data_IF_549033233372
#
_entry.id   IF_549033233372
#
_cell.length_a   1.000
_cell.length_b   1.000
_cell.length_c   1.000
_cell.angle_alpha   90.00
_cell.angle_beta   90.00
_cell.angle_gamma   90.00
#
_symmetry.space_group_name_H-M   'P 1'
#
loop_
_entity.id
_entity.type
_entity.pdbx_description
1 polymer ?
#
# COMPACT_ATOMS: atom_id res chain seq x y z
N UNK A 1 15.76 20.22 16.71
CA UNK A 1 14.75 20.55 16.74
C UNK A 1 14.42 22.21 15.73
N UNK A 2 14.19 22.23 14.17
CA UNK A 2 13.98 23.64 13.46
C UNK A 2 13.48 24.58 14.13
N UNK A 3 13.44 25.38 14.90
CA UNK A 3 13.02 26.36 15.50
C UNK A 3 12.36 27.13 14.51
N UNK A 4 11.62 26.90 13.21
CA UNK A 4 11.09 27.97 12.03
C UNK A 4 10.10 27.90 12.02
N UNK A 5 8.83 28.88 12.18
CA UNK A 5 7.47 28.90 12.60
C UNK A 5 7.15 29.11 11.22
N UNK A 6 7.03 27.89 10.32
CA UNK A 6 6.69 27.68 8.82
C UNK A 6 5.29 27.34 8.87
N UNK A 7 4.20 27.53 8.28
CA UNK A 7 3.18 26.74 8.16
C UNK A 7 2.98 25.54 7.96
N UNK A 8 3.85 25.01 7.44
CA UNK A 8 4.47 23.36 7.52
C UNK A 8 4.83 22.73 8.40
N UNK A 9 5.24 23.57 9.30
CA UNK A 9 6.04 22.92 10.36
C UNK A 9 4.76 23.06 11.35
N UNK A 10 3.35 23.78 11.61
CA UNK A 10 2.44 23.79 12.45
C UNK A 10 1.33 22.68 11.71
N UNK A 11 1.50 22.42 10.61
CA UNK A 11 0.24 21.58 9.81
C UNK A 11 1.33 19.76 9.33
N UNK A 12 0.20 19.07 9.92
CA UNK A 12 0.67 17.82 10.21
C UNK A 12 -0.19 17.14 9.10
N UNK A 13 -0.13 16.86 8.20
CA UNK A 13 -0.70 15.99 7.02
C UNK A 13 -0.28 14.04 6.94
N UNK A 14 0.93 14.45 6.83
CA UNK A 14 1.66 12.64 6.64
C UNK A 14 1.21 11.54 7.37
N UNK A 15 0.50 11.31 8.39
CA UNK A 15 0.34 10.45 9.78
C UNK A 15 1.36 10.21 10.12
N UNK A 16 1.02 9.08 11.06
CA UNK A 16 2.04 9.14 12.13
C UNK A 16 2.69 7.30 11.52
N UNK A 17 4.22 7.34 12.06
CA UNK A 17 4.65 5.85 11.88
C UNK A 17 3.96 4.46 12.00
N UNK A 18 2.99 4.52 13.68
CA UNK A 18 2.61 3.62 14.05
C UNK A 18 1.10 3.65 12.99
N UNK A 19 0.79 4.37 12.92
CA UNK A 19 -0.82 4.05 11.77
C UNK A 19 -0.19 3.87 10.57
N UNK A 20 0.69 4.00 10.44
CA UNK A 20 1.80 3.29 8.83
C UNK A 20 1.88 1.57 8.66
N UNK A 21 2.18 1.39 10.10
CA UNK A 21 2.78 0.27 10.68
C UNK A 21 1.50 -0.87 10.47
N UNK A 22 0.13 0.00 10.87
CA UNK A 22 -0.75 -0.98 11.51
C UNK A 22 -1.75 -1.38 9.96
N UNK A 23 -1.09 -0.18 8.86
CA UNK A 23 -2.24 -0.44 7.78
C UNK A 23 -1.60 -1.28 7.10
N UNK A 24 -0.24 -2.12 7.28
CA UNK A 24 0.16 -3.31 6.72
C UNK A 24 -0.20 -4.70 7.45
N UNK A 25 0.54 -4.28 9.05
CA UNK A 25 -0.09 -5.86 9.74
C UNK A 25 -1.36 -6.13 10.34
N UNK A 26 -2.10 -5.17 10.71
CA UNK A 26 -3.52 -5.36 11.07
C UNK A 26 -4.55 -5.96 9.50
N UNK A 27 -3.77 -6.45 8.34
CA UNK A 27 -4.24 -6.63 7.40
C UNK A 27 -3.96 -7.88 7.40
N UNK A 28 -2.70 -8.38 7.53
CA UNK A 28 -2.09 -9.80 7.66
C UNK A 28 -3.44 -10.62 8.41
N UNK A 29 -4.37 -11.35 7.52
CA UNK A 29 -5.16 -12.75 8.08
C UNK A 29 -4.98 -13.36 8.99
N UNK A 30 -5.09 -13.73 9.62
CA UNK A 30 -4.94 -15.08 11.17
C UNK A 30 -3.46 -14.88 11.63
N UNK A 31 -3.48 -13.38 11.80
CA UNK A 31 -2.68 -13.08 12.52
C UNK A 31 -2.79 -12.11 13.70
N UNK A 32 -2.13 -12.24 15.09
CA UNK A 32 -2.63 -11.08 15.73
C UNK A 32 -1.90 -9.73 15.69
N UNK A 33 -2.44 -8.73 15.75
CA UNK A 33 -1.42 -6.90 15.66
C UNK A 33 -1.65 -6.68 17.28
N UNK A 34 -0.78 -6.12 17.74
CA UNK A 34 -0.35 -5.73 19.16
C UNK A 34 0.50 -4.10 18.80
N UNK A 35 -0.62 -3.41 19.63
CA UNK A 35 0.47 -2.47 20.16
C UNK A 35 0.88 -1.86 21.56
N UNK A 36 1.83 -2.30 21.01
CA UNK A 36 2.79 -1.90 22.48
C UNK A 36 3.06 -0.40 23.07
N UNK A 37 1.70 -0.13 24.07
CA UNK A 37 1.87 1.07 24.44
C UNK A 37 0.42 1.77 25.37
N UNK A 38 -0.01 3.06 25.39
CA UNK A 38 -1.19 3.54 26.02
C UNK A 38 -2.27 3.05 24.75
N UNK A 39 -3.51 2.86 25.48
CA UNK A 39 -4.78 2.42 24.33
C UNK A 39 -4.63 3.56 23.45
N UNK A 40 -4.35 4.80 23.58
CA UNK A 40 -5.00 6.31 22.41
C UNK A 40 -4.22 5.49 20.77
N UNK A 41 -2.96 4.75 21.11
CA UNK A 41 -2.54 4.97 19.54
C UNK A 41 -3.18 3.85 19.08
N UNK A 42 -4.19 2.82 19.55
CA UNK A 42 -4.84 1.47 18.94
C UNK A 42 -6.59 2.15 18.87
N UNK A 43 -6.70 2.74 19.77
CA UNK A 43 -8.00 3.64 19.54
C UNK A 43 -8.01 4.47 18.46
N UNK A 44 -7.32 5.34 18.34
CA UNK A 44 -7.37 6.50 17.21
C UNK A 44 -7.04 5.51 15.65
N UNK A 45 -6.37 4.36 15.69
CA UNK A 45 -6.06 3.88 14.35
C UNK A 45 -7.81 2.81 14.32
N UNK A 46 -7.90 1.92 15.26
CA UNK A 46 -9.26 1.63 15.32
C UNK A 46 -10.08 2.39 14.48
N UNK A 47 -10.29 4.20 15.02
CA UNK A 47 -11.43 4.88 15.03
C UNK A 47 -11.06 5.30 12.75
N UNK A 48 -9.96 5.12 12.84
CA UNK A 48 -9.64 5.64 11.53
C UNK A 48 -10.32 4.57 10.63
N UNK A 49 -10.01 3.10 11.05
CA UNK A 49 -10.06 2.11 10.04
C UNK A 49 -11.86 1.98 9.97
N UNK A 50 -12.40 2.41 11.18
CA UNK A 50 -13.84 2.33 11.17
C UNK A 50 -14.20 3.10 9.99
N UNK A 51 -13.49 4.29 10.18
CA UNK A 51 -14.16 5.36 9.42
C UNK A 51 -14.01 5.23 7.83
N UNK A 52 -12.76 5.46 7.64
CA UNK A 52 -12.27 4.69 6.01
C UNK A 52 -12.93 3.40 5.18
N UNK A 53 -12.91 2.40 6.15
CA UNK A 53 -13.31 1.19 5.68
C UNK A 53 -14.47 1.06 5.53
N UNK A 54 -15.48 1.45 5.98
CA UNK A 54 -16.97 1.05 5.97
C UNK A 54 -17.17 2.28 5.04
N UNK A 55 -16.68 3.93 5.07
CA UNK A 55 -16.81 4.74 3.82
C UNK A 55 -16.11 3.74 2.28
N UNK A 56 -15.71 3.25 2.35
CA UNK A 56 -14.68 2.16 1.30
C UNK A 56 -16.09 1.10 0.93
N UNK A 57 -17.09 0.74 1.86
CA UNK A 57 -17.68 -0.57 1.69
C UNK A 57 -16.69 -1.75 2.18
N UNK A 58 -15.70 -1.85 3.04
CA UNK A 58 -15.44 -3.03 3.45
C UNK A 58 -15.92 -2.68 5.23
N UNK A 59 -16.26 -3.99 5.65
CA UNK A 59 -16.88 -4.12 6.60
C UNK A 59 -16.27 -5.62 7.76
N UNK A 60 -15.03 -5.95 7.37
CA UNK A 60 -14.39 -6.87 7.97
C UNK A 60 -13.21 -5.74 8.56
N UNK A 61 -13.02 -4.92 9.64
CA UNK A 61 -12.57 -3.89 10.21
C UNK A 61 -11.45 -4.59 11.29
N UNK A 62 -10.35 -5.06 11.09
CA UNK A 62 -8.93 -5.59 11.73
C UNK A 62 -9.06 -5.15 12.94
N UNK A 63 -9.02 -6.18 14.00
CA UNK A 63 -8.57 -6.30 15.45
C UNK A 63 -7.40 -5.54 15.57
N UNK A 64 -7.15 -4.79 16.38
CA UNK A 64 -5.70 -4.27 17.16
C UNK A 64 -6.06 -4.54 18.59
N UNK A 65 -5.13 -5.48 18.78
CA UNK A 65 -4.83 -5.29 20.69
C UNK A 65 -4.05 -4.44 21.16
N UNK A 66 -4.10 -3.42 22.46
CA UNK A 66 -3.30 -2.84 23.21
C UNK A 66 -2.84 -3.75 24.55
N UNK A 67 -1.68 -3.40 24.51
CA UNK A 67 -0.98 -3.77 25.64
C UNK A 67 -1.63 -3.13 26.68
N UNK A 68 -2.23 -1.91 26.84
CA UNK A 68 -2.68 -0.63 27.39
C UNK A 68 -2.05 0.00 28.34
N UNK A 69 -0.81 -0.10 28.24
CA UNK A 69 0.16 0.64 29.11
C UNK A 69 -0.13 1.50 30.22
N UNK A 70 -0.37 1.87 31.26
CA UNK A 70 -0.47 2.63 32.19
C UNK A 70 0.49 3.28 33.25
N UNK A 71 0.26 4.00 33.93
CA UNK A 71 1.42 4.85 34.63
C UNK A 71 2.92 4.58 35.02
N UNK A 72 1.94 2.63 35.63
CA UNK A 72 3.01 1.96 36.39
C UNK A 72 3.92 1.05 35.13
N UNK A 73 4.13 1.20 34.12
CA UNK A 73 4.50 0.32 33.20
C UNK A 73 5.03 1.52 32.78
N UNK A 74 5.02 3.02 32.53
CA UNK A 74 5.92 4.38 32.02
C UNK A 74 6.86 4.17 32.72
N UNK A 75 6.64 4.31 33.95
CA UNK A 75 7.94 4.35 35.37
C UNK A 75 8.89 3.22 35.12
N UNK A 76 8.40 1.68 35.24
CA UNK A 76 9.08 0.80 35.44
C UNK A 76 9.30 -0.34 34.45
N UNK A 77 8.88 -0.15 33.16
CA UNK A 77 9.03 -0.84 31.94
C UNK A 77 7.48 -1.34 31.96
N UNK A 78 7.32 -1.68 30.53
CA UNK A 78 6.13 -2.23 29.52
C UNK A 78 6.79 -3.96 29.62
N UNK A 79 7.98 -4.45 29.93
CA UNK A 79 8.29 -5.73 29.14
C UNK A 79 7.34 -6.65 29.77
N UNK A 80 7.04 -6.83 31.05
CA UNK A 80 6.20 -8.03 31.34
C UNK A 80 4.50 -7.82 31.30
N UNK A 81 4.03 -6.59 30.90
CA UNK A 81 2.49 -6.81 29.92
C UNK A 81 2.63 -7.06 28.93
N UNK A 82 4.15 -6.10 28.25
CA UNK A 82 4.12 -7.08 26.50
C UNK A 82 4.18 -8.35 26.76
N UNK A 83 4.70 -9.35 27.27
CA UNK A 83 4.85 -10.76 27.29
C UNK A 83 3.44 -11.46 27.87
N UNK A 84 2.95 -10.90 28.91
CA UNK A 84 1.17 -11.34 28.99
C UNK A 84 0.41 -10.92 27.81
N UNK A 85 0.63 -9.48 27.54
CA UNK A 85 -0.75 -9.25 26.04
C UNK A 85 -0.06 -10.20 24.71
N UNK A 86 1.17 -10.56 24.56
CA UNK A 86 1.53 -11.51 23.87
C UNK A 86 1.01 -13.01 24.00
N UNK A 87 0.72 -13.45 24.99
CA UNK A 87 0.45 -14.61 26.09
C UNK A 87 -1.19 -14.97 25.56
N UNK A 88 -1.69 -13.60 26.03
CA UNK A 88 -3.49 -13.36 25.95
C UNK A 88 -3.70 -13.70 24.62
N UNK A 89 -2.75 -13.05 23.56
CA UNK A 89 -3.22 -13.01 21.91
C UNK A 89 -2.93 -14.59 21.47
N UNK A 90 -1.95 -15.16 22.29
CA UNK A 90 -2.07 -16.94 21.72
C UNK A 90 -3.71 -17.61 21.95
N UNK A 91 -4.15 -17.08 22.89
CA UNK A 91 -5.26 -17.73 22.81
C UNK A 91 -6.57 -17.87 22.11
N UNK A 92 -6.36 -17.16 21.00
CA UNK A 92 -6.80 -17.26 19.50
C UNK A 92 -6.22 -17.73 18.19
N UNK A 93 -5.56 -18.52 18.78
CA UNK A 93 -4.71 -19.45 18.00
C UNK A 93 -4.08 -18.90 16.65
N UNK A 94 -3.26 -17.45 16.62
CA UNK A 94 -2.84 -17.20 15.41
C UNK A 94 -1.75 -17.48 14.84
N UNK A 95 -1.82 -17.48 13.41
CA UNK A 95 -0.36 -17.70 12.67
C UNK A 95 0.93 -16.65 12.74
N UNK A 96 0.98 -15.77 13.43
CA UNK A 96 2.27 -14.71 13.42
C UNK A 96 1.35 -14.09 14.55
N UNK A 97 2.41 -13.39 14.95
CA UNK A 97 1.98 -11.82 16.31
C UNK A 97 3.16 -10.66 15.54
N UNK A 98 2.00 -9.26 15.32
CA UNK A 98 2.97 -8.62 14.93
C UNK A 98 2.86 -7.63 16.02
N UNK A 99 3.45 -6.70 16.75
CA UNK A 99 4.30 -5.71 18.38
C UNK A 99 4.40 -4.56 17.51
N UNK A 100 4.11 -3.75 17.50
CA UNK A 100 4.15 -2.67 16.92
C UNK A 100 4.54 -1.51 18.13
N UNK A 101 5.56 -0.93 18.29
CA UNK A 101 6.27 -0.66 19.22
C UNK A 101 5.26 1.15 19.47
N UNK A 102 4.89 1.50 20.54
CA UNK A 102 4.42 3.05 20.20
C UNK A 102 5.59 3.96 20.66
N UNK A 103 5.71 5.49 20.65
CA UNK A 103 6.63 6.49 21.10
C UNK A 103 6.74 6.03 22.63
N UNK A 104 6.12 5.95 23.04
CA UNK A 104 6.52 6.16 24.69
C UNK A 104 7.45 4.70 25.00
N UNK A 105 6.86 3.35 24.74
CA UNK A 105 7.37 2.06 24.70
C UNK A 105 9.05 2.27 23.73
N UNK A 106 9.44 2.71 22.94
CA UNK A 106 10.95 3.62 22.45
C UNK A 106 11.40 4.30 23.51
N UNK A 107 10.61 4.92 23.91
CA UNK A 107 11.23 6.02 24.76
C UNK A 107 11.64 5.90 26.14
N UNK A 108 11.04 4.84 26.94
CA UNK A 108 11.44 3.81 28.20
C UNK A 108 12.52 3.03 28.29
N UNK A 109 12.30 2.25 26.57
CA UNK A 109 13.82 1.92 26.19
C UNK A 109 13.16 0.29 26.42
N UNK A 110 12.20 -0.09 26.52
CA UNK A 110 11.82 -1.42 26.87
C UNK A 110 12.26 -2.70 25.64
N UNK A 111 12.99 -4.05 26.02
CA UNK A 111 13.43 -4.39 25.08
C UNK A 111 12.44 -5.81 24.61
N UNK A 112 12.02 -4.85 23.42
CA UNK A 112 10.72 -5.19 22.67
C UNK A 112 11.39 -6.63 21.99
N UNK A 113 12.50 -6.44 21.05
CA UNK A 113 13.26 -7.66 20.37
C UNK A 113 13.41 -8.73 21.35
N UNK A 114 14.30 -8.47 22.30
CA UNK A 114 14.48 -9.59 23.31
C UNK A 114 13.21 -10.54 23.60
N UNK A 115 11.78 -10.13 24.17
CA UNK A 115 10.61 -10.42 24.15
C UNK A 115 9.93 -11.40 23.11
N UNK A 116 9.99 -10.65 21.89
CA UNK A 116 10.15 -11.18 20.57
C UNK A 116 10.31 -12.69 20.18
N UNK A 117 11.79 -12.59 20.64
CA UNK A 117 12.74 -13.96 20.44
C UNK A 117 12.91 -15.05 21.34
N UNK A 118 11.49 -15.01 22.14
CA UNK A 118 11.20 -15.75 22.69
C UNK A 118 10.47 -17.09 22.16
N UNK A 119 10.46 -18.41 22.64
CA UNK A 119 10.02 -19.28 21.48
C UNK A 119 8.46 -19.63 22.41
N UNK A 120 7.47 -18.39 21.05
CA UNK A 120 6.37 -18.35 21.24
C UNK A 120 5.15 -19.43 20.58
N UNK A 121 6.14 -20.60 20.18
CA UNK A 121 5.06 -21.50 19.15
C UNK A 121 5.12 -21.30 17.91
N UNK A 122 4.82 -19.40 17.90
CA UNK A 122 4.49 -19.09 16.48
C UNK A 122 5.52 -17.66 16.31
N UNK A 123 5.29 -17.17 15.14
CA UNK A 123 6.57 -16.28 14.71
C UNK A 123 6.10 -14.94 15.69
N UNK A 124 7.20 -13.94 16.27
CA UNK A 124 6.43 -12.78 17.36
C UNK A 124 7.31 -11.96 16.58
N UNK A 125 7.12 -10.66 16.02
CA UNK A 125 7.48 -10.04 14.63
C UNK A 125 7.23 -8.51 15.28
N UNK A 126 8.72 -8.30 16.13
CA UNK A 126 8.54 -6.95 16.25
C UNK A 126 8.40 -5.87 15.00
N UNK A 127 8.01 -4.64 15.16
CA UNK A 127 7.62 -3.05 14.60
C UNK A 127 8.06 -1.93 14.80
N UNK A 128 9.40 -1.64 14.59
CA UNK A 128 9.57 -0.55 15.60
C UNK A 128 8.93 0.87 14.67
N UNK A 129 8.27 1.39 15.81
CA UNK A 129 7.46 3.06 15.07
C UNK A 129 7.68 3.82 16.10
N UNK A 130 8.96 4.23 16.08
CA UNK A 130 9.67 5.40 16.67
C UNK A 130 9.20 6.62 16.54
N UNK A 131 7.68 7.15 16.02
CA UNK A 131 7.18 8.49 15.30
C UNK A 131 7.43 9.72 15.89
N UNK A 132 8.11 9.32 17.19
CA UNK A 132 8.69 11.18 18.18
C UNK A 132 10.27 11.53 17.28
N UNK A 133 11.15 10.47 17.09
CA UNK A 133 12.47 10.18 15.92
C UNK A 133 12.15 10.92 14.74
N UNK A 134 11.07 11.36 14.37
CA UNK A 134 10.46 11.88 12.88
C UNK A 134 10.41 10.59 12.05
N UNK A 135 9.69 10.50 11.35
CA UNK A 135 9.04 9.87 9.93
C UNK A 135 7.15 10.37 10.16
N UNK A 136 6.91 9.94 8.41
CA UNK A 136 5.50 9.80 8.54
C UNK A 136 4.42 8.31 8.35
N UNK A 137 3.53 8.74 8.06
CA UNK A 137 2.89 7.20 7.80
C UNK A 137 3.78 6.25 6.43
N UNK A 138 4.38 7.11 5.53
CA UNK A 138 5.07 6.25 4.64
C UNK A 138 6.27 5.33 5.49
N UNK A 139 6.94 5.81 6.16
CA UNK A 139 7.88 5.24 6.78
C UNK A 139 7.62 4.03 7.97
N UNK A 140 6.59 4.31 8.41
CA UNK A 140 6.37 2.74 8.93
C UNK A 140 5.48 2.02 8.33
N UNK A 141 4.79 2.12 7.21
CA UNK A 141 4.35 1.58 6.15
C UNK A 141 5.44 0.66 5.51
N UNK A 142 6.41 1.28 5.00
CA UNK A 142 7.84 0.65 4.76
C UNK A 142 8.60 -0.53 5.39
N UNK A 143 8.18 0.44 6.66
CA UNK A 143 9.32 -0.98 7.99
C UNK A 143 8.42 -1.76 7.81
N UNK A 144 6.73 -1.86 8.30
CA UNK A 144 5.85 -2.85 7.97
C UNK A 144 6.26 -4.03 7.27
N UNK A 145 6.27 -3.37 6.04
CA UNK A 145 6.16 -4.37 4.68
C UNK A 145 7.71 -5.32 4.91
N UNK A 146 8.67 -4.56 5.27
CA UNK A 146 10.22 -5.70 5.46
C UNK A 146 10.19 -6.43 6.64
N UNK A 147 9.55 -5.65 8.05
CA UNK A 147 9.21 -6.41 9.02
C UNK A 147 8.70 -7.68 8.79
N UNK A 148 7.46 -8.08 7.95
CA UNK A 148 6.54 -9.12 7.76
C UNK A 148 7.03 -9.70 6.65
N UNK A 149 8.18 -9.04 5.91
CA UNK A 149 9.10 -10.36 4.71
C UNK A 149 9.79 -10.99 5.53
N UNK A 150 10.14 -10.73 6.49
CA UNK A 150 10.79 -12.01 7.35
C UNK A 150 9.97 -13.71 7.52
N UNK A 151 9.04 -13.28 7.35
CA UNK A 151 8.33 -14.80 6.80
C UNK A 151 8.23 -15.32 5.53
N UNK A 152 8.87 -14.72 4.63
CA UNK A 152 9.35 -15.37 3.28
C UNK A 152 10.04 -16.85 3.28
N UNK A 153 9.75 -17.76 2.80
CA UNK A 153 10.54 -18.61 2.75
C UNK A 153 11.26 -18.60 1.08
N UNK A 154 12.80 -19.10 1.33
CA UNK A 154 13.07 -19.40 0.23
C UNK A 154 12.41 -20.42 -0.68
N UNK A 155 11.66 -20.17 -1.80
CA UNK A 155 11.39 -21.17 -2.73
C UNK A 155 12.28 -21.35 -3.87
N UNK A 156 12.14 -22.43 -4.08
CA UNK A 156 12.59 -23.19 -5.72
C UNK A 156 11.83 -22.64 -6.83
N UNK A 157 12.56 -22.57 -8.15
CA UNK A 157 11.51 -22.26 -9.47
C UNK A 157 10.14 -22.98 -9.85
N UNK A 158 9.33 -21.80 -9.34
CA UNK A 158 7.77 -22.45 -9.87
C UNK A 158 7.89 -23.04 -11.54
N UNK A 159 7.04 -23.99 -11.43
CA UNK A 159 6.59 -24.61 -12.90
C UNK A 159 5.99 -23.10 -13.93
N UNK A 160 5.38 -22.87 -13.48
CA UNK A 160 4.64 -21.17 -14.31
C UNK A 160 5.11 -20.15 -13.65
N UNK A 161 5.28 -19.14 -14.50
CA UNK A 161 5.40 -17.58 -14.21
C UNK A 161 4.51 -17.06 -13.51
N UNK A 162 4.62 -16.89 -12.09
CA UNK A 162 3.89 -16.07 -10.96
C UNK A 162 4.49 -14.85 -10.45
N UNK A 163 3.88 -13.84 -10.25
CA UNK A 163 4.06 -12.24 -9.58
C UNK A 163 3.74 -12.50 -8.65
N UNK A 164 4.63 -11.49 -7.75
CA UNK A 164 4.11 -10.95 -6.41
C UNK A 164 3.66 -9.47 -6.64
N UNK A 165 2.55 -9.08 -6.16
CA UNK A 165 2.42 -7.84 -5.89
C UNK A 165 2.52 -7.28 -4.23
N UNK A 166 3.26 -6.37 -4.25
CA UNK A 166 4.10 -6.29 -2.82
C UNK A 166 3.30 -4.63 -2.49
N UNK A 167 2.67 -4.32 -1.46
CA UNK A 167 2.53 -3.42 -0.89
C UNK A 167 1.08 -2.07 -1.76
N UNK A 168 0.02 -3.13 -1.31
CA UNK A 168 -1.20 -2.82 -1.75
C UNK A 168 -1.33 -1.81 -0.66
N UNK A 169 -1.81 -0.66 -1.00
CA UNK A 169 -1.96 0.27 0.13
C UNK A 169 -3.49 -0.14 0.43
N UNK A 170 -3.86 -0.77 1.94
CA UNK A 170 -5.21 -1.09 2.49
C UNK A 170 -6.16 -0.40 2.48
N UNK A 171 -5.70 0.95 2.73
CA UNK A 171 -6.48 2.14 2.93
C UNK A 171 -6.90 2.75 1.52
N UNK A 172 -6.38 2.32 0.88
CA UNK A 172 -6.11 3.87 -0.14
C UNK A 172 -7.86 3.07 -0.52
N UNK A 173 -8.75 4.19 -1.88
CA UNK A 173 -9.61 3.53 -2.58
C UNK A 173 -9.77 3.09 -4.10
N UNK A 174 -10.37 1.87 -3.82
CA UNK A 174 -10.16 1.28 -5.08
C UNK A 174 -8.76 0.23 -5.14
N UNK A 175 -8.67 -0.55 -4.17
CA UNK A 175 -7.14 -0.75 -3.68
C UNK A 175 -7.94 -1.98 -4.52
N UNK A 176 -8.93 -2.99 -4.76
CA UNK A 176 -9.39 -3.95 -5.50
C UNK A 176 -9.56 -4.13 -6.76
N UNK A 177 -9.76 -2.68 -7.24
CA UNK A 177 -10.25 -2.25 -9.12
C UNK A 177 -8.76 -2.09 -9.36
N UNK A 178 -7.97 -1.32 -8.66
CA UNK A 178 -6.58 -1.03 -9.21
C UNK A 178 -6.01 -2.48 -9.47
N UNK A 179 -5.93 -3.51 -8.11
CA UNK A 179 -5.56 -4.98 -8.02
C UNK A 179 -6.49 -5.62 -9.45
N UNK A 180 -7.53 -5.70 -9.83
CA UNK A 180 -8.43 -6.32 -10.99
C UNK A 180 -7.55 -5.83 -11.91
N UNK A 181 -6.78 -4.25 -12.26
CA UNK A 181 -6.46 -3.93 -13.63
C UNK A 181 -5.10 -4.57 -13.65
N UNK A 182 -4.49 -4.71 -12.83
CA UNK A 182 -3.10 -5.42 -12.83
C UNK A 182 -3.10 -6.26 -13.14
N UNK A 183 -4.53 -7.55 -12.53
CA UNK A 183 -3.99 -8.86 -13.13
C UNK A 183 -4.98 -9.28 -14.15
N UNK A 184 -5.54 -8.09 -14.89
CA UNK A 184 -5.64 -8.05 -16.64
C UNK A 184 -4.66 -7.62 -17.16
N UNK A 185 -4.13 -7.30 -17.14
CA UNK A 185 -2.75 -6.44 -17.58
C UNK A 185 -1.63 -7.77 -17.92
N UNK A 186 -1.52 -8.39 -16.57
CA UNK A 186 -0.47 -9.78 -16.15
C UNK A 186 -1.22 -10.92 -17.21
N UNK A 187 -2.27 -10.76 -17.37
CA UNK A 187 -3.26 -12.00 -17.61
C UNK A 187 -2.92 -11.87 -19.40
N UNK A 188 -3.13 -10.58 -20.22
CA UNK A 188 -2.26 -10.30 -21.14
C UNK A 188 -1.16 -11.35 -21.70
N UNK A 189 -0.12 -10.80 -20.73
CA UNK A 189 1.18 -11.46 -21.02
C UNK A 189 1.06 -13.18 -20.29
N UNK A 190 0.06 -13.61 -20.06
CA UNK A 190 -0.01 -15.35 -19.47
C UNK A 190 0.36 -15.34 -18.57
N UNK A 191 0.70 -14.27 -17.06
CA UNK A 191 0.84 -14.12 -15.84
C UNK A 191 0.08 -14.46 -15.37
N UNK A 192 0.90 -15.39 -14.01
CA UNK A 192 -0.66 -15.06 -12.70
C UNK A 192 -0.09 -14.73 -11.74
N UNK A 193 -0.90 -14.34 -10.81
CA UNK A 193 -0.37 -13.84 -9.44
C UNK A 193 -0.40 -14.28 -8.31
N UNK A 194 0.62 -14.66 -7.72
CA UNK A 194 1.40 -15.81 -6.95
C UNK A 194 0.71 -14.96 -5.70
N UNK A 195 0.99 -14.06 -4.95
CA UNK A 195 0.40 -13.27 -3.73
C UNK A 195 0.29 -11.96 -3.65
N UNK A 196 -1.03 -11.49 -2.91
CA UNK A 196 -0.87 -10.24 -2.56
C UNK A 196 -0.22 -9.55 -1.36
N UNK A 197 1.38 -8.97 -1.38
CA UNK A 197 1.49 -9.12 -0.38
C UNK A 197 1.55 -7.72 0.58
N UNK A 198 1.27 -7.17 1.54
CA UNK A 198 0.28 -8.06 2.73
C UNK A 198 -1.07 -7.49 2.69
N UNK A 199 -1.96 -7.65 1.75
CA UNK A 199 -3.26 -7.70 1.32
C UNK A 199 -4.20 -9.38 1.30
N UNK A 200 -5.15 -9.25 1.86
CA UNK A 200 -5.71 -10.21 2.26
C UNK A 200 -5.37 -11.71 2.02
N UNK A 201 -3.66 -11.39 2.70
CA UNK A 201 -2.77 -12.79 2.78
C UNK A 201 -2.91 -12.95 4.39
N UNK A 202 -2.36 -14.44 4.36
CA UNK A 202 -2.45 -15.03 5.92
C UNK A 202 -0.75 -15.14 6.03
N UNK A 203 0.13 -15.50 7.06
CA UNK A 203 1.26 -16.28 7.38
C UNK A 203 1.76 -16.93 6.69
N UNK A 204 0.79 -17.91 5.95
CA UNK A 204 1.26 -19.16 5.65
C UNK A 204 1.10 -18.84 3.96
N UNK A 205 0.71 -17.57 3.42
CA UNK A 205 1.01 -16.94 1.93
C UNK A 205 1.66 -16.29 2.20
N UNK A 206 2.25 -15.61 2.75
CA UNK A 206 3.67 -14.57 3.22
C UNK A 206 4.72 -15.98 3.05
N UNK A 207 4.87 -17.07 3.41
CA UNK A 207 5.88 -17.95 3.34
C UNK A 207 6.24 -18.55 1.99
N UNK A 208 4.98 -18.55 0.79
CA UNK A 208 4.85 -18.46 -0.60
C UNK A 208 5.18 -17.29 -1.66
N UNK A 209 5.77 -16.42 -1.09
CA UNK A 209 6.26 -14.94 -1.71
C UNK A 209 7.63 -15.63 -2.20
N UNK A 210 8.32 -16.48 -1.91
CA UNK A 210 9.67 -16.89 -2.77
C UNK A 210 9.42 -17.18 -4.11
N UNK A 211 8.30 -17.98 -4.08
CA UNK A 211 7.96 -18.41 -5.15
C UNK A 211 7.60 -17.55 -6.94
N UNK A 212 7.08 -16.39 -6.76
CA UNK A 212 6.69 -15.51 -7.76
C UNK A 212 8.41 -15.22 -8.15
N UNK A 213 7.95 -15.00 -9.87
CA UNK A 213 9.49 -14.58 -10.76
C UNK A 213 9.76 -13.53 -10.68
N UNK A 214 8.87 -12.85 -10.33
CA UNK A 214 9.08 -10.91 -10.71
C UNK A 214 7.99 -10.43 -9.01
N UNK A 215 8.62 -9.41 -8.31
CA UNK A 215 7.93 -8.35 -7.49
C UNK A 215 7.50 -7.19 -8.65
N UNK A 216 5.81 -6.66 -8.32
CA UNK A 216 5.89 -5.77 -8.50
C UNK A 216 4.99 -4.61 -7.31
N UNK A 217 5.93 -4.00 -7.24
CA UNK A 217 5.87 -3.00 -6.05
C UNK A 217 4.75 -1.80 -6.67
N UNK A 218 3.81 -1.43 -5.56
CA UNK A 218 2.68 -0.61 -5.24
C UNK A 218 3.03 0.88 -6.29
N UNK A 219 4.43 1.39 -5.32
CA UNK A 219 4.38 2.77 -5.87
C UNK A 219 6.19 2.39 -4.20
N UNK A 220 7.26 2.80 -5.24
CA UNK A 220 8.41 2.91 -4.10
C UNK A 220 9.31 4.00 -5.14
N UNK A 221 8.71 5.18 -4.81
CA UNK A 221 9.52 6.31 -5.33
C UNK A 221 11.27 6.28 -4.37
N UNK A 222 11.38 5.53 -3.23
CA UNK A 222 13.01 6.12 -2.84
C UNK A 222 13.52 4.60 -3.16
N UNK A 223 12.84 3.34 -4.06
CA UNK A 223 14.00 2.82 -5.04
C UNK A 223 13.93 1.55 -3.33
N UNK A 224 13.36 1.86 -2.17
CA UNK A 224 13.72 1.12 -0.86
C UNK A 224 13.04 -0.64 -0.78
N UNK A 225 11.72 -0.12 -1.01
CA UNK A 225 11.19 -1.82 -1.33
C UNK A 225 11.47 -2.72 -2.59
N UNK A 226 11.95 -2.12 -3.81
CA UNK A 226 12.19 -2.86 -4.63
C UNK A 226 13.76 -3.39 -4.55
N UNK A 227 14.30 -2.67 -3.73
CA UNK A 227 15.94 -3.28 -3.38
C UNK A 227 15.68 -4.68 -2.21
N UNK A 228 14.87 -3.91 -1.75
CA UNK A 228 14.55 -4.96 -0.34
C UNK A 228 14.17 -6.51 -0.44
N UNK A 229 13.07 -6.27 -1.52
CA UNK A 229 11.91 -7.17 -1.74
C UNK A 229 12.70 -8.04 -2.75
N UNK A 230 13.83 -7.63 -4.16
CA UNK A 230 14.58 -8.39 -4.92
C UNK A 230 15.70 -9.08 -4.01
N UNK A 231 16.05 -8.68 -2.88
CA UNK A 231 16.93 -9.38 -2.25
C UNK A 231 16.47 -10.61 -1.51
N UNK A 232 15.17 -10.12 -0.57
CA UNK A 232 14.28 -11.69 -0.24
C UNK A 232 13.86 -12.39 -0.73
N UNK A 233 13.59 -11.88 -1.55
CA UNK A 233 12.73 -13.04 -2.89
C UNK A 233 13.69 -13.71 -4.24
N UNK A 234 14.95 -13.01 -4.40
CA UNK A 234 15.97 -13.38 -5.31
C UNK A 234 14.97 -13.49 -6.59
N UNK A 235 14.47 -11.91 -6.76
CA UNK A 235 13.28 -11.98 -8.38
C UNK A 235 13.18 -10.53 -8.63
N UNK A 236 13.78 -9.81 -9.73
CA UNK A 236 13.72 -8.85 -10.30
C UNK A 236 12.66 -7.86 -10.05
N UNK A 237 12.07 -6.49 -9.83
CA UNK A 237 11.30 -5.95 -9.32
C UNK A 237 10.91 -4.51 -10.49
N UNK A 238 9.87 -4.67 -10.31
CA UNK A 238 9.16 -3.17 -11.09
C UNK A 238 8.40 -2.38 -10.18
N UNK A 239 8.87 -1.02 -10.12
CA UNK A 239 8.90 -0.54 -9.14
C UNK A 239 7.10 0.86 -8.63
N UNK A 240 6.13 0.51 -9.47
CA UNK A 240 5.08 1.06 -9.15
C UNK A 240 4.19 0.23 -10.06
N UNK A 241 2.62 0.98 -10.15
CA UNK A 241 2.07 0.37 -10.51
C UNK A 241 2.17 1.22 -12.08
N UNK A 242 1.02 0.71 -12.92
CA UNK A 242 1.31 1.74 -14.07
C UNK A 242 -0.12 2.70 -13.84
N UNK A 243 0.55 4.30 -14.08
CA UNK A 243 -0.76 5.15 -14.30
C UNK A 243 -0.67 5.59 -15.50
N UNK A 244 -2.07 6.01 -15.69
CA UNK A 244 -2.76 6.12 -17.08
C UNK A 244 -2.52 5.46 -18.25
N UNK A 245 -2.82 6.05 -19.25
CA UNK A 245 -2.97 5.41 -20.90
C UNK A 245 -1.24 4.65 -21.00
N UNK A 246 -0.72 5.74 -21.62
CA UNK A 246 1.24 5.50 -21.64
C UNK A 246 1.69 4.79 -20.76
N UNK A 247 1.89 5.10 -19.19
CA UNK A 247 1.90 4.39 -18.32
C UNK A 247 1.80 2.59 -18.17
N UNK A 248 0.68 3.00 -19.23
CA UNK A 248 0.07 0.61 -19.38
C UNK A 248 1.14 0.84 -20.19
N UNK A 249 0.88 0.88 -21.14
CA UNK A 249 2.01 0.35 -22.38
C UNK A 249 3.32 0.21 -21.79
N UNK A 250 3.93 1.24 -21.07
CA UNK A 250 5.54 0.77 -20.58
C UNK A 250 5.51 0.25 -19.55
N UNK A 251 4.46 -0.35 -19.29
CA UNK A 251 4.43 -1.47 -17.94
C UNK A 251 4.45 -2.64 -18.37
N UNK A 252 3.57 -3.27 -19.51
CA UNK A 252 3.22 -4.48 -20.36
C UNK A 252 4.94 -4.65 -21.00
N UNK A 253 5.14 -3.30 -21.95
CA UNK A 253 6.59 -3.63 -22.19
C UNK A 253 8.28 -3.97 -21.36
N UNK A 254 7.76 -3.54 -19.93
CA UNK A 254 8.63 -3.56 -18.46
C UNK A 254 8.40 -4.96 -18.57
N UNK A 255 7.51 -5.44 -18.11
CA UNK A 255 7.22 -6.77 -17.43
C UNK A 255 7.74 -7.98 -18.60
N UNK A 256 7.50 -7.79 -19.91
CA UNK A 256 7.97 -8.17 -21.02
C UNK A 256 8.99 -8.29 -21.08
N UNK A 257 10.47 -7.26 -20.82
CA UNK A 257 11.45 -7.04 -21.32
C UNK A 257 12.24 -7.73 -19.93
N UNK A 258 11.74 -7.86 -18.84
CA UNK A 258 12.29 -8.53 -17.62
C UNK A 258 12.07 -9.97 -17.65
N UNK A 259 11.25 -10.52 -18.32
CA UNK A 259 10.65 -11.99 -18.51
C UNK A 259 11.09 -12.23 -19.34
N UNK A 260 10.96 -11.75 -20.67
CA UNK A 260 11.68 -12.53 -21.84
C UNK A 260 10.44 -12.77 -22.53
N UNK A 261 9.46 -12.42 -22.34
CA UNK A 261 8.25 -11.97 -23.22
C UNK A 261 7.68 -11.43 -24.56
N UNK A 262 7.10 -11.91 -25.64
CA UNK A 262 6.98 -10.90 -26.33
C UNK A 262 5.78 -10.39 -25.95
N UNK A 263 6.02 -8.62 -25.94
CA UNK A 263 4.92 -8.02 -25.10
C UNK A 263 3.93 -7.42 -26.56
N UNK A 264 3.88 -7.87 -28.02
CA UNK A 264 3.41 -7.32 -29.56
C UNK A 264 1.72 -7.51 -29.11
N UNK A 265 1.54 -8.71 -28.95
CA UNK A 265 -0.08 -8.92 -28.83
C UNK A 265 -0.50 -8.07 -27.81
N UNK A 266 0.06 -8.14 -26.45
CA UNK A 266 -0.98 -7.66 -25.38
C UNK A 266 -0.45 -5.98 -25.75
N UNK A 267 0.27 -5.14 -26.02
CA UNK A 267 0.52 -3.94 -26.17
C UNK A 267 -0.64 -3.45 -27.45
N UNK A 268 -0.68 -4.35 -28.38
CA UNK A 268 -1.82 -4.30 -29.26
C UNK A 268 -3.47 -4.27 -28.75
N UNK A 269 -3.54 -5.57 -27.93
CA UNK A 269 -4.75 -5.40 -27.41
C UNK A 269 -5.13 -4.37 -26.45
N UNK A 270 -4.10 -3.79 -25.61
CA UNK A 270 -4.18 -2.68 -24.59
C UNK A 270 -4.55 -1.17 -25.53
N UNK A 271 -4.15 -1.16 -26.57
CA UNK A 271 -4.13 0.26 -27.65
C UNK A 271 -5.46 0.07 -28.28
N UNK A 272 -5.97 -0.99 -28.93
CA UNK A 272 -7.39 -1.35 -29.02
C UNK A 272 -8.42 -0.73 -27.82
N UNK A 273 -7.72 -1.56 -26.78
CA UNK A 273 -8.81 -0.93 -25.15
C UNK A 273 -8.91 0.28 -25.31
N UNK A 274 -7.64 1.09 -25.23
CA UNK A 274 -7.60 2.77 -24.89
C UNK A 274 -8.20 3.23 -26.27
N UNK A 275 -8.39 3.21 -27.25
CA UNK A 275 -8.83 3.18 -28.50
C UNK A 275 -10.39 3.48 -27.96
N UNK A 276 -11.18 1.61 -27.61
CA UNK A 276 -12.29 2.03 -27.21
C UNK A 276 -12.90 2.63 -26.10
N UNK A 277 -12.28 2.58 -25.26
CA UNK A 277 -12.63 3.90 -23.89
C UNK A 277 -12.53 5.26 -24.37
N UNK A 278 -11.31 5.56 -25.42
CA UNK A 278 -11.67 7.07 -25.66
C UNK A 278 -13.29 6.78 -26.69
N UNK A 279 -13.49 6.51 -27.19
CA UNK A 279 -14.78 5.88 -28.30
C UNK A 279 -16.20 6.51 -27.58
N UNK A 280 -16.04 5.51 -26.56
CA UNK A 280 -16.85 5.66 -25.32
C UNK A 280 -17.43 6.81 -24.46
N UNK A 281 -16.18 7.57 -24.49
CA UNK A 281 -16.09 8.85 -23.78
C UNK A 281 -15.99 10.25 -24.86
N UNK A 282 -16.18 10.15 -26.61
CA UNK A 282 -16.19 10.78 -27.22
C UNK A 282 -17.16 12.37 -26.83
N UNK A 283 -18.54 12.17 -26.07
CA UNK A 283 -19.36 13.07 -25.87
C UNK A 283 -18.69 14.13 -24.92
N UNK A 284 -17.32 13.97 -24.42
CA UNK A 284 -16.40 14.75 -23.69
C UNK A 284 -15.36 15.94 -24.60
N UNK A 285 -15.80 15.45 -26.08
CA UNK A 285 -14.67 15.85 -26.62
C UNK A 285 -15.06 17.58 -26.96
N UNK A 286 -14.21 17.90 -26.72
CA UNK A 286 -14.44 19.93 -26.83
C UNK A 286 -15.16 20.63 -25.55
N UNK A 287 -15.09 19.77 -24.57
CA UNK A 287 -15.65 20.14 -22.94
C UNK A 287 -14.62 21.17 -22.93
N UNK A 288 -14.89 22.19 -21.87
CA UNK A 288 -14.02 22.99 -21.24
C UNK A 288 -13.23 22.58 -19.71
N UNK A 289 -12.18 22.38 -19.65
CA UNK A 289 -12.05 22.13 -18.62
C UNK A 289 -10.75 22.58 -17.50
N UNK A 290 -11.19 23.02 -16.54
CA UNK A 290 -9.84 23.48 -15.18
C UNK A 290 -9.44 22.69 -14.31
N UNK A 291 -8.81 22.09 -14.47
CA UNK A 291 -8.09 21.14 -13.33
C UNK A 291 -7.47 21.92 -12.15
N UNK A 292 -8.70 21.93 -10.40
CA UNK A 292 -8.12 22.53 -9.69
C UNK A 292 -7.41 21.85 -8.79
N UNK A 293 -5.86 22.13 -8.59
CA UNK A 293 -5.14 20.78 -8.02
C UNK A 293 -5.17 21.60 -6.36
N UNK A 294 -5.69 22.37 -6.00
CA UNK A 294 -6.20 22.44 -4.79
C UNK A 294 -4.00 22.57 -3.62
N UNK A 295 -3.58 23.07 -4.23
CA UNK A 295 -2.19 23.18 -4.11
C UNK A 295 -1.20 21.41 -3.80
N UNK A 296 -2.12 20.66 -4.32
CA UNK A 296 -1.87 19.34 -4.23
C UNK A 296 -1.22 19.03 -5.94
N UNK A 297 0.13 18.42 -5.86
CA UNK A 297 0.72 17.63 -6.84
C UNK A 297 1.13 18.25 -8.07
N UNK A 298 2.22 18.96 -8.55
CA UNK A 298 2.21 18.91 -10.19
C UNK A 298 2.70 18.13 -11.05
N UNK A 299 3.06 16.62 -9.98
CA UNK A 299 3.41 15.21 -11.02
C UNK A 299 2.30 14.88 -11.64
N UNK A 300 1.01 14.96 -10.86
CA UNK A 300 0.37 14.21 -11.75
C UNK A 300 -0.52 15.00 -13.03
N UNK A 301 0.09 16.10 -13.12
CA UNK A 301 -0.53 17.25 -14.45
C UNK A 301 -0.03 16.57 -15.45
N UNK A 302 0.81 15.88 -16.22
CA UNK A 302 1.03 15.19 -16.98
C UNK A 302 0.19 14.31 -17.53
N UNK A 303 -0.34 13.56 -16.53
CA UNK A 303 -1.05 12.11 -16.93
C UNK A 303 -2.56 13.12 -17.22
N UNK A 304 -2.48 13.77 -16.43
CA UNK A 304 -4.25 15.09 -17.11
C UNK A 304 -4.17 15.19 -18.42
N UNK A 305 -2.98 15.71 -18.95
CA UNK A 305 -2.33 16.51 -20.27
C UNK A 305 -2.91 15.54 -20.91
N UNK A 306 -1.99 14.10 -20.92
CA UNK A 306 -2.34 12.99 -21.77
C UNK A 306 -3.85 12.59 -21.87
N UNK A 307 -4.45 12.73 -20.94
CA UNK A 307 -5.58 11.84 -21.49
C UNK A 307 -6.60 12.94 -21.46
N UNK A 308 -6.99 14.37 -21.14
CA UNK A 308 -7.25 15.51 -22.06
C UNK A 308 -7.41 15.25 -23.31
N UNK A 309 -5.84 15.20 -23.83
CA UNK A 309 -5.16 15.57 -25.67
C UNK A 309 -6.24 14.03 -26.06
N UNK A 310 -6.23 12.49 -25.38
CA UNK A 310 -6.46 11.37 -26.16
C UNK A 310 -7.93 11.70 -26.50
N UNK A 311 -9.19 12.59 -25.15
CA UNK A 311 -10.49 12.13 -25.00
C UNK A 311 -10.93 13.57 -25.84
N UNK A 312 -9.95 14.57 -26.28
CA UNK A 312 -10.19 15.77 -27.54
C UNK A 312 -10.91 16.30 -26.38
N UNK A 313 -10.69 16.63 -25.22
CA UNK A 313 -11.13 17.89 -23.45
C UNK A 313 -10.11 19.05 -23.77
N UNK A 314 -10.93 19.97 -24.09
CA UNK A 314 -10.13 21.45 -23.80
C UNK A 314 -9.41 21.66 -22.55
N UNK A 315 -8.21 22.10 -22.25
CA UNK A 315 -7.94 22.77 -21.04
C UNK A 315 -8.15 24.45 -20.96
N UNK A 316 -9.00 24.97 -20.62
CA UNK A 316 -9.06 25.81 -20.29
C UNK A 316 -9.56 27.04 -19.12
N UNK A 317 -8.41 27.92 -18.73
CA UNK A 317 -9.01 27.90 -16.75
C UNK A 317 -10.11 28.52 -16.88
N UNK A 318 -11.00 29.14 -17.86
CA UNK A 318 -12.65 29.51 -17.81
C UNK A 318 -13.63 28.60 -17.87
N UNK A 319 -12.60 27.18 -18.40
CA UNK A 319 -13.70 25.97 -17.75
C UNK A 319 -14.45 25.30 -16.89
N UNK A 320 -15.21 24.46 -17.10
CA UNK A 320 -15.91 23.76 -16.07
C UNK A 320 -14.77 23.03 -14.81
N UNK A 321 -14.62 23.11 -13.35
CA UNK A 321 -13.41 23.15 -12.62
C UNK A 321 -14.02 21.64 -12.02
N UNK A 322 -12.77 21.05 -12.62
CA UNK A 322 -12.92 19.41 -12.33
C UNK A 322 -12.04 18.97 -10.83
N UNK A 323 -12.66 18.53 -10.05
CA UNK A 323 -11.77 18.11 -8.99
C UNK A 323 -10.78 16.79 -9.78
N UNK A 324 -9.33 17.55 -9.41
CA UNK A 324 -8.49 16.36 -9.54
C UNK A 324 -8.65 15.35 -8.78
N UNK A 325 -8.89 13.79 -9.16
CA UNK A 325 -9.02 12.63 -8.23
C UNK A 325 -8.20 12.50 -7.21
N UNK A 326 -8.81 12.25 -5.74
CA UNK A 326 -7.21 12.24 -5.06
C UNK A 326 -6.10 10.90 -5.21
N UNK A 327 -6.38 10.13 -6.32
CA UNK A 327 -5.50 9.29 -6.78
C UNK A 327 -5.28 9.65 -7.98
N UNK A 328 -4.09 8.91 -8.17
CA UNK A 328 -3.52 9.04 -9.51
C UNK A 328 -4.41 7.54 -10.36
N UNK A 329 -4.94 7.51 -11.45
CA UNK A 329 -5.61 6.50 -12.15
C UNK A 329 -4.77 5.59 -12.56
N UNK A 330 -5.23 3.92 -11.84
CA UNK A 330 -4.13 2.67 -12.08
C UNK A 330 -4.55 2.51 -13.80
N UNK A 331 -3.67 2.24 -14.53
CA UNK A 331 -4.41 1.51 -16.26
C UNK A 331 -5.18 2.04 -16.49
N UNK A 332 -5.71 1.30 -17.76
CA UNK A 332 -6.91 2.01 -18.90
C UNK A 332 -7.88 2.14 -17.84
N UNK A 333 -7.89 1.02 -17.05
CA UNK A 333 -9.49 0.69 -16.55
C UNK A 333 -9.81 2.04 -15.34
N UNK A 334 -8.58 2.14 -14.88
CA UNK A 334 -8.92 3.49 -13.77
C UNK A 334 -9.30 4.50 -14.52
N UNK A 335 -8.53 4.98 -15.58
CA UNK A 335 -8.68 6.12 -16.30
C UNK A 335 -10.26 5.83 -16.72
N UNK A 336 -11.12 5.18 -17.37
CA UNK A 336 -11.86 4.98 -17.42
C UNK A 336 -13.06 5.11 -16.09
N UNK A 337 -12.59 4.44 -15.17
CA UNK A 337 -13.05 5.14 -13.67
C UNK A 337 -13.20 7.02 -13.78
N UNK A 338 -12.44 7.29 -13.69
CA UNK A 338 -12.26 8.66 -13.44
C UNK A 338 -12.81 9.22 -14.69
N UNK A 339 -13.23 8.88 -15.96
CA UNK A 339 -13.34 10.30 -17.34
C UNK A 339 -14.92 9.54 -16.48
N UNK A 340 -15.55 8.53 -16.16
CA UNK A 340 -17.08 8.51 -15.72
C UNK A 340 -17.12 9.53 -14.11
N UNK A 341 -16.55 9.51 -13.81
CA UNK A 341 -16.75 10.74 -12.79
C UNK A 341 -16.53 12.36 -13.44
N UNK A 342 -16.15 12.19 -14.01
CA UNK A 342 -16.14 13.80 -14.95
C UNK A 342 -17.31 14.09 -15.75
N UNK A 343 -17.44 12.83 -16.11
CA UNK A 343 -18.74 13.11 -17.20
C UNK A 343 -19.93 13.43 -15.98
N UNK A 344 -19.91 13.33 -15.01
CA UNK A 344 -21.10 13.79 -13.83
C UNK A 344 -21.14 15.01 -13.56
N UNK A 345 -19.72 15.64 -13.94
CA UNK A 345 -19.87 17.44 -13.61
C UNK A 345 -19.49 18.21 -14.64
N UNK A 346 -19.35 17.52 -16.04
CA UNK A 346 -19.54 18.23 -17.41
C UNK A 346 -20.77 18.16 -18.12
#
# INVERSE_FOLDING_TARGET
MNSNPSHKNISRLEGCTVTGALSVCAFVNNAATIVHGPDGCAHQASSLFQSTMLYNGCFDIPEIISSGMQENEIIFGGEEKLKNTIKDSLEYNPGAVFVITSCICETIGDDVDKICSNDWGVPVIPVHTSGFLGGSFEKGYITALKETSCLIEKSGESKHPLVNIIGEKNLEYEVDENFAEIKRLLSLLGLGVNVRFARNITPDDIKKTGRGCLNIIRDDTTGELSKHFALVTNAPCIRSFPYGLSGTIEFLEEVADILNIDPSNAVSEEYENQNRLCEDFSDLKGEKVYFDSFGFQKAEAGLLYEIAKKTGIILDPDGTVIPIPFYTPIGTTGVGRMLHQWRRFL
#
